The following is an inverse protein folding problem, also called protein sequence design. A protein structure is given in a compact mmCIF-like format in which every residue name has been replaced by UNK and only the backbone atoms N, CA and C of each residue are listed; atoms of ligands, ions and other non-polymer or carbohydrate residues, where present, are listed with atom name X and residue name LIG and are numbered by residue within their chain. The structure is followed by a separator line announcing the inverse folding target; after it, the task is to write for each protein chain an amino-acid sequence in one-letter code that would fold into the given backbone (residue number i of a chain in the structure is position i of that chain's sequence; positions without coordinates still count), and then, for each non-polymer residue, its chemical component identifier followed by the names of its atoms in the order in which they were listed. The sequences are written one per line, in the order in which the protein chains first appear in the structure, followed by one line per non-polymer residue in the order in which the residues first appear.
data_IF_346300009223
#
_entry.id   IF_346300009223
#
_cell.length_a   1.000
_cell.length_b   1.000
_cell.length_c   1.000
_cell.angle_alpha   90.00
_cell.angle_beta   90.00
_cell.angle_gamma   90.00
#
_symmetry.space_group_name_H-M   'P 1'
#
loop_
_entity.id
_entity.type
_entity.pdbx_description
1 polymer ?
#
# COMPACT_ATOMS: atom_id res chain seq x y z
N UNK A 1 3.67 20.66 -1.04
CA UNK A 1 4.16 19.60 -1.82
C UNK A 1 3.69 19.65 -3.00
N UNK A 2 4.26 18.65 -4.17
CA UNK A 2 3.92 19.41 -5.87
C UNK A 2 3.54 17.82 -6.24
N UNK A 3 2.23 17.49 -5.85
CA UNK A 3 1.72 16.19 -6.50
C UNK A 3 1.35 16.46 -7.92
N UNK A 4 1.44 17.22 -8.49
CA UNK A 4 1.48 17.48 -10.12
C UNK A 4 2.38 16.80 -10.38
N UNK A 5 3.61 16.85 -9.72
CA UNK A 5 4.52 15.89 -10.50
C UNK A 5 4.31 14.71 -10.42
N UNK A 6 3.79 14.23 -9.40
CA UNK A 6 3.23 12.32 -9.16
C UNK A 6 2.09 12.24 -10.00
N UNK A 7 1.00 13.17 -10.27
CA UNK A 7 0.17 12.96 -11.45
C UNK A 7 0.23 12.83 -12.98
N UNK A 8 1.39 13.92 -13.26
CA UNK A 8 1.11 13.68 -14.74
C UNK A 8 2.59 12.87 -15.38
N UNK A 9 3.16 11.90 -14.62
CA UNK A 9 3.73 10.88 -14.51
C UNK A 9 2.87 9.20 -14.69
N UNK A 10 1.85 9.45 -14.11
CA UNK A 10 0.95 8.18 -13.97
C UNK A 10 -0.47 8.43 -15.04
N UNK A 11 0.12 7.20 -16.20
CA UNK A 11 -0.63 6.97 -17.57
C UNK A 11 -1.78 6.54 -17.14
N UNK A 12 -2.79 7.30 -18.05
CA UNK A 12 -3.98 6.47 -17.51
C UNK A 12 -4.17 5.61 -19.26
N UNK A 13 -4.12 4.25 -19.42
CA UNK A 13 -4.13 3.19 -20.26
C UNK A 13 -5.54 2.93 -20.44
N UNK A 14 -6.47 3.08 -21.18
CA UNK A 14 -7.66 3.31 -21.31
C UNK A 14 -7.99 1.41 -21.93
N UNK A 15 -8.98 0.37 -21.55
CA UNK A 15 -9.46 -0.76 -22.30
C UNK A 15 -8.60 -1.76 -21.89
N UNK A 16 -7.55 -1.57 -20.23
CA UNK A 16 -6.83 -2.42 -20.03
C UNK A 16 -6.80 -2.72 -18.42
N UNK A 17 -7.20 -4.30 -18.15
CA UNK A 17 -6.35 -5.43 -18.71
C UNK A 17 -8.01 -6.13 -19.68
N UNK A 18 -9.47 -4.87 -19.44
CA UNK A 18 -10.54 -5.30 -19.54
C UNK A 18 -11.12 -3.73 -20.74
N UNK A 19 -11.79 -4.32 -21.43
CA UNK A 19 -12.64 -3.22 -21.54
C UNK A 19 -13.90 -2.32 -20.75
N UNK A 20 -13.64 -1.19 -20.81
CA UNK A 20 -13.87 -0.11 -19.62
C UNK A 20 -13.35 -0.26 -18.49
N UNK A 21 -11.81 -0.73 -18.43
CA UNK A 21 -10.78 -0.15 -17.31
C UNK A 21 -10.08 0.72 -17.49
N UNK A 22 -10.37 1.64 -17.04
CA UNK A 22 -8.94 2.55 -17.33
C UNK A 22 -7.53 2.14 -15.99
N UNK A 23 -6.74 1.31 -16.54
CA UNK A 23 -5.36 1.08 -15.46
C UNK A 23 -4.92 2.46 -15.49
N UNK A 24 -3.97 2.49 -14.24
CA UNK A 24 -2.85 3.48 -13.73
C UNK A 24 -1.63 3.48 -13.95
N UNK A 25 -1.01 3.28 -14.89
CA UNK A 25 0.41 2.85 -14.85
C UNK A 25 1.21 3.77 -14.21
N UNK A 26 1.88 3.23 -13.40
CA UNK A 26 3.17 4.02 -12.92
C UNK A 26 4.64 3.99 -13.37
N UNK A 27 4.63 3.19 -14.67
CA UNK A 27 6.05 2.74 -15.08
C UNK A 27 6.39 4.41 -15.62
N UNK A 28 6.24 5.29 -16.10
CA UNK A 28 6.42 6.80 -16.00
C UNK A 28 7.58 7.47 -14.42
N UNK A 29 6.19 7.18 -13.88
CA UNK A 29 6.75 7.53 -12.25
C UNK A 29 7.90 6.92 -11.99
N UNK A 30 8.14 5.36 -12.01
CA UNK A 30 9.02 4.76 -11.62
C UNK A 30 10.45 5.19 -12.72
N UNK A 31 10.31 5.22 -13.92
CA UNK A 31 11.39 5.20 -14.38
C UNK A 31 11.79 7.08 -14.09
N UNK A 32 11.47 8.09 -13.76
CA UNK A 32 12.09 9.31 -13.62
C UNK A 32 12.96 9.37 -12.58
N UNK A 33 14.33 9.25 -12.62
CA UNK A 33 15.13 9.73 -12.09
C UNK A 33 14.61 10.64 -9.95
N UNK A 34 14.06 11.35 -10.23
CA UNK A 34 13.32 11.61 -9.01
C UNK A 34 12.06 11.33 -8.63
N UNK A 35 11.42 10.32 -9.71
CA UNK A 35 9.91 9.89 -9.47
C UNK A 35 9.89 9.10 -7.85
N UNK A 36 10.66 8.44 -7.32
CA UNK A 36 10.29 7.46 -6.34
C UNK A 36 10.63 8.65 -5.14
N UNK A 37 11.74 9.26 -5.23
CA UNK A 37 12.25 10.44 -3.98
C UNK A 37 11.06 11.27 -4.09
N UNK A 38 10.62 11.88 -4.80
CA UNK A 38 9.46 12.24 -4.58
C UNK A 38 8.06 11.80 -4.27
N UNK A 39 7.58 11.17 -4.59
CA UNK A 39 6.87 9.93 -4.08
C UNK A 39 6.95 9.89 -2.88
N UNK A 40 8.19 9.26 -2.54
CA UNK A 40 8.11 8.66 -0.93
C UNK A 40 8.11 10.21 0.02
N UNK A 41 8.98 11.64 -0.27
CA UNK A 41 9.01 12.54 0.50
C UNK A 41 7.60 13.12 1.07
N UNK A 42 6.63 13.15 -0.33
CA UNK A 42 5.43 13.52 -0.26
C UNK A 42 4.30 12.36 0.59
N UNK A 43 4.85 11.02 0.23
CA UNK A 43 4.17 10.16 1.34
C UNK A 43 4.29 10.61 2.93
N UNK A 44 5.72 10.79 3.09
CA UNK A 44 6.08 11.14 4.59
C UNK A 44 5.61 12.57 5.03
N UNK A 45 5.89 13.36 3.84
CA UNK A 45 5.25 14.80 4.46
C UNK A 45 3.64 14.73 4.80
N UNK A 46 2.52 13.89 4.14
CA UNK A 46 1.61 13.80 4.41
C UNK A 46 1.63 12.84 5.99
N UNK A 47 1.91 12.41 6.26
CA UNK A 47 1.92 11.31 7.73
C UNK A 47 2.10 12.53 8.57
N UNK A 48 3.17 13.09 8.38
CA UNK A 48 3.65 14.34 9.26
C UNK A 48 2.70 15.31 9.53
N UNK A 49 1.92 15.49 8.16
CA UNK A 49 0.69 16.30 8.59
C UNK A 49 -0.52 15.77 9.22
N UNK A 50 -1.02 14.65 9.56
CA UNK A 50 -1.37 13.95 10.14
C UNK A 50 -1.05 13.63 11.53
N UNK A 51 -0.26 13.37 11.98
CA UNK A 51 0.69 13.29 12.99
C UNK A 51 0.92 11.76 13.10
N UNK A 52 0.98 11.05 11.91
CA UNK A 52 1.01 9.61 12.14
C UNK A 52 2.36 9.06 12.04
N UNK A 53 2.60 8.44 13.16
CA UNK A 53 4.35 7.95 13.63
C UNK A 53 4.91 6.39 13.92
N UNK A 54 4.59 5.88 12.55
CA UNK A 54 4.98 4.24 12.28
C UNK A 54 6.20 4.17 13.02
N UNK A 55 6.41 2.80 13.46
CA UNK A 55 7.43 2.13 13.80
C UNK A 55 8.06 1.27 12.61
N UNK A 56 7.64 1.02 11.90
CA UNK A 56 7.91 -0.27 10.61
C UNK A 56 6.91 -0.01 9.44
N UNK A 57 7.29 -0.45 8.54
CA UNK A 57 6.40 -0.52 7.01
C UNK A 57 6.28 -1.97 6.53
N UNK A 58 5.09 -2.00 6.25
CA UNK A 58 4.55 -3.29 5.98
C UNK A 58 3.85 -2.78 4.50
N UNK A 59 4.63 -3.70 3.19
CA UNK A 59 4.41 -3.29 1.81
C UNK A 59 3.67 -4.56 1.35
N UNK A 60 2.63 -4.13 0.37
CA UNK A 60 1.89 -5.68 -0.28
C UNK A 60 2.37 -6.21 -1.26
N UNK A 61 2.92 -7.13 -1.63
CA UNK A 61 3.11 -8.04 -3.05
C UNK A 61 2.34 -7.11 -4.20
N UNK A 62 2.78 -6.69 -5.72
CA UNK A 62 4.73 -6.10 -5.72
C UNK A 62 4.97 -4.89 -5.62
N UNK A 63 3.95 -4.29 -6.41
CA UNK A 63 4.18 -2.49 -6.33
C UNK A 63 4.21 -1.78 -5.10
N UNK A 64 3.37 -2.03 -4.02
CA UNK A 64 3.61 -1.99 -2.75
C UNK A 64 5.04 -1.56 -1.92
N UNK A 65 5.77 -2.76 -2.79
CA UNK A 65 7.43 -2.92 -1.98
C UNK A 65 7.72 -1.77 -2.53
N UNK A 66 7.69 -1.43 -3.62
CA UNK A 66 8.74 -0.10 -4.76
C UNK A 66 8.20 0.95 -3.60
N UNK A 67 7.40 1.74 -3.12
CA UNK A 67 6.88 2.48 -2.36
C UNK A 67 7.53 2.59 -1.06
N UNK A 68 6.90 1.16 -0.44
CA UNK A 68 7.09 0.80 0.81
C UNK A 68 8.49 0.79 0.98
N UNK A 69 9.42 0.43 0.49
CA UNK A 69 10.65 0.53 0.53
C UNK A 69 11.54 1.88 0.46
N UNK A 70 11.27 2.53 -0.19
CA UNK A 70 11.25 3.81 -0.45
C UNK A 70 11.02 5.00 0.44
N UNK A 71 9.87 4.69 1.21
CA UNK A 71 9.46 5.55 2.39
C UNK A 71 10.00 4.63 3.68
N UNK A 72 10.22 3.90 3.74
CA UNK A 72 11.13 3.34 4.52
C UNK A 72 12.70 3.68 4.92
N UNK A 73 13.29 3.60 3.55
CA UNK A 73 14.50 4.55 3.83
C UNK A 73 14.09 6.27 4.06
N UNK A 74 13.62 7.05 3.43
CA UNK A 74 12.92 8.32 4.02
C UNK A 74 13.15 8.73 5.47
N UNK A 75 12.00 7.42 6.08
CA UNK A 75 11.88 7.78 7.68
C UNK A 75 13.08 6.92 8.67
N UNK A 76 13.87 6.10 7.74
CA UNK A 76 14.72 5.49 9.01
C UNK A 76 14.28 4.33 9.63
N UNK A 77 13.25 3.58 8.82
CA UNK A 77 12.43 2.54 9.43
C UNK A 77 12.87 0.97 8.69
N UNK A 78 12.74 0.15 9.24
CA UNK A 78 12.09 -1.05 8.68
C UNK A 78 11.17 -1.39 8.03
N UNK A 79 11.26 -2.43 6.89
CA UNK A 79 10.16 -3.15 6.04
C UNK A 79 9.97 -4.34 5.94
N UNK A 80 8.77 -4.72 6.27
CA UNK A 80 7.87 -6.44 6.16
C UNK A 80 7.33 -6.44 5.13
N UNK A 81 7.44 -7.58 3.72
CA UNK A 81 7.47 -7.44 2.44
C UNK A 81 5.36 -8.75 2.99
N UNK A 82 4.50 -8.44 2.79
CA UNK A 82 3.19 -9.04 2.91
C UNK A 82 3.03 -9.27 1.44
N UNK A 83 3.01 -11.00 1.11
CA UNK A 83 3.40 -11.65 0.05
C UNK A 83 2.10 -12.57 -0.61
N UNK A 84 2.15 -12.86 -1.79
CA UNK A 84 1.30 -14.27 -2.03
C UNK A 84 1.74 -15.52 -1.52
N UNK A 85 0.38 -16.36 -1.21
CA UNK A 85 0.91 -17.55 -0.71
C UNK A 85 2.23 -18.36 -1.28
N UNK A 86 3.24 -18.80 -0.67
CA UNK A 86 3.94 -19.78 -0.97
C UNK A 86 5.05 -19.49 -1.16
N UNK A 87 5.26 -17.89 -1.34
CA UNK A 87 6.29 -16.86 -1.06
C UNK A 87 7.06 -16.85 -0.32
N UNK A 88 7.39 -16.77 1.22
CA UNK A 88 8.08 -16.95 1.88
C UNK A 88 8.18 -18.50 2.71
N UNK A 89 9.26 -18.23 3.40
CA UNK A 89 10.35 -19.54 3.57
C UNK A 89 10.15 -19.77 5.20
N UNK A 90 9.23 -19.09 5.87
CA UNK A 90 9.35 -19.71 7.53
C UNK A 90 7.47 -19.64 7.79
N UNK A 91 7.24 -19.82 8.85
CA UNK A 91 5.75 -19.96 9.29
C UNK A 91 5.20 -18.90 9.08
N UNK A 92 4.15 -18.92 8.61
CA UNK A 92 3.09 -17.67 8.36
C UNK A 92 1.69 -17.52 8.86
N UNK A 93 0.96 -16.57 8.95
CA UNK A 93 -0.44 -15.92 8.98
C UNK A 93 -0.56 -15.93 7.41
N UNK A 94 -2.04 -16.48 7.55
CA UNK A 94 -2.50 -16.36 5.87
C UNK A 94 -4.19 -15.70 6.42
N UNK A 95 -4.44 -14.95 5.35
CA UNK A 95 -5.42 -14.50 5.16
C UNK A 95 -6.08 -14.63 3.74
N UNK A 96 -7.55 -14.98 3.01
CA UNK A 96 -8.24 -15.11 1.97
C UNK A 96 -9.29 -14.02 1.90
N UNK A 97 -9.23 -13.45 1.15
CA UNK A 97 -10.10 -12.14 0.71
C UNK A 97 -10.96 -12.15 -0.71
N UNK A 98 -12.08 -11.80 -0.72
CA UNK A 98 -12.93 -11.69 -2.26
C UNK A 98 -12.38 -11.03 -3.08
N UNK A 99 -12.09 -11.28 -4.40
CA UNK A 99 -12.37 -10.56 -5.50
C UNK A 99 -13.49 -10.13 -6.27
N UNK A 100 -13.67 -9.21 -7.20
CA UNK A 100 -14.95 -9.24 -8.14
C UNK A 100 -14.89 -10.59 -8.68
N UNK A 101 -14.08 -11.62 -9.66
CA UNK A 101 -13.92 -12.68 -9.67
C UNK A 101 -12.72 -13.59 -9.48
N UNK A 102 -13.08 -14.54 -8.14
CA UNK A 102 -12.51 -15.43 -7.26
C UNK A 102 -12.23 -15.19 -6.19
N UNK A 103 -10.99 -15.90 -5.25
CA UNK A 103 -10.30 -15.02 -4.26
C UNK A 103 -8.97 -15.29 -4.29
N UNK A 104 -8.52 -14.36 -3.62
CA UNK A 104 -6.90 -14.48 -3.36
C UNK A 104 -6.36 -14.37 -1.78
N UNK A 105 -5.12 -14.53 -1.63
CA UNK A 105 -4.49 -14.71 0.07
C UNK A 105 -3.70 -13.80 -0.37
N UNK A 106 -2.94 -13.52 0.99
CA UNK A 106 -1.78 -13.07 1.15
C UNK A 106 -1.22 -13.49 2.53
N UNK A 107 0.07 -13.68 2.50
CA UNK A 107 0.51 -13.93 3.82
C UNK A 107 2.03 -13.19 4.47
N UNK A 108 2.06 -13.00 5.63
CA UNK A 108 3.23 -12.39 6.62
C UNK A 108 4.21 -13.91 7.27
N UNK A 109 5.13 -13.69 7.54
CA UNK A 109 5.96 -13.93 8.66
C UNK A 109 4.77 -14.19 9.99
N UNK A 110 4.48 -15.15 11.12
CA UNK A 110 4.11 -14.95 12.32
C UNK A 110 4.81 -14.00 13.29
N UNK A 111 6.32 -14.05 12.68
CA UNK A 111 7.37 -13.14 13.89
C UNK A 111 7.70 -11.54 13.22
N UNK A 112 6.81 -11.24 12.03
CA UNK A 112 7.11 -10.47 11.44
C UNK A 112 7.04 -8.95 11.94
N UNK A 113 6.43 -8.98 13.19
CA UNK A 113 6.12 -7.81 13.98
C UNK A 113 5.75 -8.43 15.09
N UNK A 114 5.99 -7.22 16.56
CA UNK A 114 6.35 -7.22 17.91
C UNK A 114 4.57 -6.46 18.17
N UNK A 115 3.78 -6.99 19.36
CA UNK A 115 3.09 -6.56 19.86
C UNK A 115 2.69 -4.55 19.85
N UNK A 116 4.47 -4.37 20.00
CA UNK A 116 4.33 -2.94 20.42
C UNK A 116 4.72 -2.22 19.17
N UNK A 117 4.49 -2.88 18.05
CA UNK A 117 5.02 -2.26 16.48
C UNK A 117 3.42 -1.37 16.12
N UNK A 118 4.10 -0.14 15.46
CA UNK A 118 3.02 0.63 14.78
C UNK A 118 3.26 0.50 13.70
N UNK A 119 2.61 -0.13 12.51
CA UNK A 119 2.94 -0.48 12.02
C UNK A 119 2.17 0.13 10.53
N UNK A 120 2.80 0.61 9.38
CA UNK A 120 2.12 1.55 8.48
C UNK A 120 1.69 0.61 6.86
N UNK A 121 0.45 0.50 6.93
CA UNK A 121 0.65 -0.38 5.49
C UNK A 121 1.16 0.66 4.14
N UNK A 122 1.21 0.50 3.16
CA UNK A 122 1.61 0.78 2.02
C UNK A 122 1.54 0.34 0.65
N UNK A 123 1.01 0.58 -0.13
CA UNK A 123 0.66 0.15 -1.42
C UNK A 123 0.94 1.12 -2.60
N UNK A 124 0.46 1.07 -3.83
CA UNK A 124 0.44 1.81 -4.72
C UNK A 124 -0.95 2.26 -5.53
N UNK A 125 -1.87 1.55 -4.83
CA UNK A 125 -3.02 1.57 -5.35
C UNK A 125 -4.17 1.14 -4.83
N UNK A 126 -5.30 2.28 -4.17
CA UNK A 126 -6.17 1.38 -3.72
C UNK A 126 -7.55 1.53 -4.70
N UNK A 127 -7.71 0.74 -4.53
CA UNK A 127 -9.06 0.35 -5.60
C UNK A 127 -10.66 -0.22 -4.58
N UNK A 128 -10.72 -1.58 -4.77
CA UNK A 128 -12.01 -2.12 -3.25
C UNK A 128 -11.62 -2.05 -2.11
N UNK A 129 -10.51 -2.28 -2.01
CA UNK A 129 -9.92 -1.95 -0.42
C UNK A 129 -9.23 -3.53 -0.09
N UNK A 130 -10.05 -4.53 -0.98
CA UNK A 130 -9.91 -5.91 -0.31
C UNK A 130 -8.45 -6.62 0.11
N UNK A 131 -7.31 -5.94 -0.64
CA UNK A 131 -5.98 -6.52 -0.23
C UNK A 131 -5.57 -5.57 0.95
N UNK A 132 -5.97 -3.98 0.78
CA UNK A 132 -5.66 -3.46 2.03
C UNK A 132 -5.96 -3.99 3.53
N UNK A 133 -7.48 -4.36 3.72
CA UNK A 133 -7.99 -5.16 4.38
C UNK A 133 -7.62 -6.12 4.83
N UNK A 134 -7.12 -7.35 3.76
CA UNK A 134 -6.42 -8.62 4.07
C UNK A 134 -5.03 -8.13 4.72
N UNK A 135 -4.77 -7.12 4.59
CA UNK A 135 -3.31 -6.77 5.06
C UNK A 135 -3.56 -6.30 6.29
N UNK A 136 -4.25 -5.19 6.76
CA UNK A 136 -4.97 -5.07 8.17
C UNK A 136 -5.08 -6.44 8.75
N UNK A 137 -5.85 -7.48 8.44
CA UNK A 137 -6.39 -8.07 9.50
C UNK A 137 -4.72 -9.37 9.57
N UNK A 138 -3.94 -9.20 8.65
CA UNK A 138 -2.43 -10.15 8.98
C UNK A 138 -1.77 -9.60 10.01
N UNK A 139 -1.70 -8.17 10.19
CA UNK A 139 -1.00 -7.42 11.18
C UNK A 139 -1.69 -7.65 11.91
N UNK A 140 -2.82 -7.48 12.53
CA UNK A 140 -3.61 -7.75 14.31
C UNK A 140 -3.62 -9.03 14.68
N UNK A 141 -3.20 -10.35 13.42
CA UNK A 141 -2.84 -11.30 13.75
C UNK A 141 -1.93 -11.49 14.35
N UNK A 142 -0.41 -10.91 14.72
CA UNK A 142 0.40 -10.69 15.43
C UNK A 142 0.41 -9.62 16.24
N UNK A 143 -1.12 -9.26 16.73
CA UNK A 143 -1.11 -8.07 17.73
C UNK A 143 -0.07 -6.95 17.85
N UNK A 144 0.25 -6.65 16.64
CA UNK A 144 0.42 -5.63 16.71
C UNK A 144 -0.60 -4.53 15.74
N UNK A 145 -0.50 -3.45 16.26
CA UNK A 145 -1.52 -2.03 15.42
C UNK A 145 -1.21 -1.68 14.35
N UNK A 146 -2.30 -1.19 13.34
CA UNK A 146 -1.97 -0.80 12.18
C UNK A 146 -2.13 1.22 12.19
N UNK A 147 -1.39 1.65 11.84
CA UNK A 147 -1.51 3.37 12.92
C UNK A 147 -1.79 3.92 11.29
N UNK A 148 -1.91 3.64 10.18
CA UNK A 148 -2.68 3.86 9.43
C UNK A 148 -2.57 3.39 7.63
N UNK A 149 -2.90 3.68 6.77
CA UNK A 149 -2.63 2.98 5.40
C UNK A 149 -2.33 4.50 4.47
N UNK A 150 -1.52 4.29 3.73
CA UNK A 150 -1.06 5.37 2.78
C UNK A 150 -0.73 4.42 1.22
N UNK A 151 -1.39 5.22 0.32
CA UNK A 151 -1.33 4.96 -1.37
C UNK A 151 -0.75 5.86 -2.25
N UNK A 152 -0.27 5.62 -3.08
CA UNK A 152 0.15 6.50 -4.37
C UNK A 152 -1.43 7.18 -4.98
N UNK A 153 -2.02 6.13 -5.01
CA UNK A 153 -3.32 6.47 -6.03
C UNK A 153 -4.52 5.83 -5.17
N UNK A 154 -5.65 6.96 -5.13
CA UNK A 154 -6.65 5.92 -5.02
C UNK A 154 -8.10 6.18 -6.31
N UNK A 155 -8.70 5.20 -6.49
CA UNK A 155 -9.96 5.78 -7.41
C UNK A 155 -10.99 5.36 -6.68
N UNK A 156 -11.48 6.69 -6.59
CA UNK A 156 -12.49 6.76 -5.67
C UNK A 156 -13.87 6.14 -6.07
N UNK A 157 -14.43 5.63 -7.34
CA UNK A 157 -15.64 5.31 -7.51
C UNK A 157 -15.44 3.97 -7.42
N UNK A 158 -14.67 3.31 -7.16
CA UNK A 158 -14.52 1.67 -6.09
C UNK A 158 -14.97 1.34 -5.06
N UNK A 159 -14.99 3.07 -4.07
CA UNK A 159 -15.33 3.15 -2.70
C UNK A 159 -14.77 1.96 -2.09
N UNK A 160 -12.91 2.24 -2.35
CA UNK A 160 -12.23 1.37 -1.24
C UNK A 160 -11.97 1.61 -0.14
N UNK A 161 -11.77 3.20 0.32
CA UNK A 161 -12.27 3.72 2.35
C UNK A 161 -13.21 3.03 2.85
N UNK A 162 -14.34 2.46 1.91
CA UNK A 162 -15.28 1.81 3.18
C UNK A 162 -15.00 0.91 3.67
N UNK A 163 -14.12 -0.10 3.39
CA UNK A 163 -14.06 -1.45 3.47
C UNK A 163 -12.63 -1.31 4.88
N UNK A 164 -12.16 0.02 4.53
CA UNK A 164 -11.08 0.50 5.56
C UNK A 164 -11.79 1.35 6.98
N UNK A 165 -13.26 1.49 7.01
CA UNK A 165 -13.67 2.40 8.06
C UNK A 165 -12.71 2.12 9.55
N UNK A 166 -12.75 3.01 10.19
CA UNK A 166 -11.88 3.05 11.05
C UNK A 166 -10.90 3.04 11.18
N UNK A 167 -9.86 3.02 10.50
CA UNK A 167 -9.02 3.39 9.51
C UNK A 167 -7.92 4.65 9.37
N UNK A 168 -6.89 5.09 9.13
CA UNK A 168 -6.65 6.36 9.12
C UNK A 168 -6.08 6.12 7.12
N UNK A 169 -6.32 6.99 6.29
CA UNK A 169 -6.55 6.41 5.16
C UNK A 169 -6.02 7.77 4.31
N UNK A 170 -4.77 7.41 3.91
CA UNK A 170 -3.92 8.47 2.73
C UNK A 170 -4.12 7.98 1.43
N UNK A 171 -4.36 8.93 0.64
CA UNK A 171 -3.94 8.94 -0.59
C UNK A 171 -3.03 10.12 -1.53
N UNK A 172 -2.49 10.29 -2.68
CA UNK A 172 -1.54 11.37 -3.14
C UNK A 172 -2.09 11.65 -3.98
N UNK A 173 -2.94 10.64 -4.87
CA UNK A 173 -3.42 11.70 -6.11
C UNK A 173 -4.87 10.46 -5.96
N UNK A 174 -6.10 11.04 -6.90
CA UNK A 174 -7.11 10.59 -6.84
C UNK A 174 -7.80 10.59 -7.93
N UNK A 175 -8.70 9.40 -8.61
CA UNK A 175 -9.16 9.30 -9.71
C UNK A 175 -10.50 9.05 -9.48
#
# INVERSE_FOLDING_TARGET
MNLDFIKDRIVAVPDFPKPGIVFRDITPLLADPQGLKMTAKAMAEELKSKGIKPTIIAGTESRGFIFGVALAEALGLGFVPVRKPGKLPRETYKVSYQLEYGSDSLEIHKDAFKPTDKVLVVDDLLATGGTAKATVQLIEKTQASVVGLIFVIELEDLNGRKVLEGHNVSALVKY
#
